data_IF_652680630237
#
_entry.id   IF_652680630237
#
_cell.length_a   1.000
_cell.length_b   1.000
_cell.length_c   1.000
_cell.angle_alpha   90.00
_cell.angle_beta   90.00
_cell.angle_gamma   90.00
#
_symmetry.space_group_name_H-M   'P 1'
#
loop_
_entity.id
_entity.type
_entity.pdbx_description
1 polymer ?
#
# COMPACT_ATOMS: atom_id res chain seq x y z
N UNK A 1 -6.00 -41.66 -47.49
CA UNK A 1 -5.33 -39.78 -47.01
C UNK A 1 -4.61 -39.72 -46.17
N UNK A 2 -5.06 -40.12 -44.41
CA UNK A 2 -4.26 -39.77 -43.45
C UNK A 2 -2.73 -40.23 -43.23
N UNK A 3 -2.22 -40.93 -44.07
CA UNK A 3 -0.75 -41.38 -43.85
C UNK A 3 0.23 -39.88 -44.73
N UNK A 4 -0.34 -38.91 -45.86
CA UNK A 4 0.31 -38.36 -46.15
C UNK A 4 0.52 -36.86 -45.57
N UNK A 5 -0.59 -36.76 -44.92
CA UNK A 5 -0.79 -35.84 -43.39
C UNK A 5 -0.15 -35.67 -42.78
N UNK A 6 0.06 -36.68 -41.89
CA UNK A 6 0.70 -36.84 -41.10
C UNK A 6 2.69 -37.33 -40.82
N UNK A 7 2.92 -37.80 -42.21
CA UNK A 7 4.40 -37.74 -42.62
C UNK A 7 4.96 -36.22 -43.05
N UNK A 8 4.40 -35.23 -43.66
CA UNK A 8 4.34 -33.74 -43.51
C UNK A 8 4.81 -33.02 -42.96
N UNK A 9 3.19 -33.64 -41.59
CA UNK A 9 3.21 -33.10 -40.17
C UNK A 9 4.63 -33.30 -39.22
N UNK A 10 5.24 -34.82 -38.93
CA UNK A 10 6.19 -34.96 -38.63
C UNK A 10 7.80 -34.64 -39.11
N UNK A 11 7.78 -34.02 -40.70
CA UNK A 11 8.77 -33.67 -41.61
C UNK A 11 8.63 -32.14 -41.00
N UNK A 12 7.79 -31.63 -41.22
CA UNK A 12 7.69 -29.81 -40.53
C UNK A 12 7.96 -29.96 -39.20
N UNK A 13 7.74 -31.14 -38.26
CA UNK A 13 8.02 -30.97 -36.64
C UNK A 13 9.82 -31.04 -36.99
N UNK A 14 10.25 -31.95 -37.99
CA UNK A 14 11.68 -32.24 -37.80
C UNK A 14 12.00 -31.15 -37.69
N UNK A 15 12.08 -30.65 -38.88
CA UNK A 15 12.54 -29.21 -39.50
C UNK A 15 12.98 -27.86 -38.74
N UNK A 16 11.60 -28.06 -37.73
CA UNK A 16 11.36 -26.70 -37.10
C UNK A 16 12.25 -27.17 -35.49
N UNK A 17 12.56 -28.77 -35.19
CA UNK A 17 13.28 -28.77 -34.09
C UNK A 17 14.54 -28.81 -35.03
N UNK A 18 14.83 -29.24 -35.89
CA UNK A 18 16.79 -29.30 -36.50
C UNK A 18 17.09 -28.06 -36.89
N UNK A 19 16.17 -26.61 -36.95
CA UNK A 19 16.65 -25.55 -37.20
C UNK A 19 17.43 -24.78 -35.58
N UNK A 20 18.52 -24.94 -35.44
CA UNK A 20 19.58 -24.28 -34.20
C UNK A 20 18.96 -23.11 -33.87
N UNK A 21 18.42 -22.88 -33.44
CA UNK A 21 18.42 -21.44 -33.07
C UNK A 21 19.40 -20.81 -33.09
N UNK A 22 19.98 -19.48 -33.64
CA UNK A 22 20.29 -18.79 -33.09
C UNK A 22 20.59 -17.60 -32.41
N UNK A 23 21.74 -17.33 -31.75
CA UNK A 23 22.03 -16.57 -30.79
C UNK A 23 21.57 -15.44 -31.31
N UNK A 24 20.98 -14.48 -30.02
CA UNK A 24 20.42 -13.01 -30.16
C UNK A 24 20.98 -12.29 -29.36
N UNK A 25 22.27 -11.86 -28.85
CA UNK A 25 23.23 -11.37 -27.80
C UNK A 25 22.68 -9.94 -27.44
N UNK A 26 22.34 -9.58 -28.73
CA UNK A 26 21.34 -8.17 -28.34
C UNK A 26 20.34 -7.87 -27.90
N UNK A 27 19.73 -8.71 -28.52
CA UNK A 27 18.00 -8.94 -27.13
C UNK A 27 18.48 -9.34 -25.65
N UNK A 28 19.15 -10.43 -25.88
CA UNK A 28 19.49 -10.82 -24.14
C UNK A 28 20.19 -10.03 -23.40
N UNK A 29 21.09 -9.35 -23.95
CA UNK A 29 21.76 -7.88 -23.22
C UNK A 29 20.32 -7.30 -22.68
N UNK A 30 19.62 -6.40 -23.71
CA UNK A 30 18.49 -5.59 -23.03
C UNK A 30 17.46 -6.56 -21.99
N UNK A 31 17.27 -7.62 -22.28
CA UNK A 31 16.71 -8.71 -21.33
C UNK A 31 17.39 -8.49 -19.94
N UNK A 32 18.97 -8.60 -20.04
CA UNK A 32 19.15 -8.76 -18.76
C UNK A 32 19.18 -7.34 -18.11
N UNK A 33 19.06 -6.06 -18.64
CA UNK A 33 19.35 -5.14 -18.05
C UNK A 33 17.47 -4.59 -17.88
N UNK A 34 16.45 -5.04 -18.39
CA UNK A 34 15.31 -5.01 -17.85
C UNK A 34 15.16 -5.73 -16.33
N UNK A 35 15.25 -7.18 -16.82
CA UNK A 35 15.98 -8.00 -15.42
C UNK A 35 16.29 -7.23 -14.15
N UNK A 36 17.30 -6.82 -14.39
CA UNK A 36 18.39 -6.10 -12.96
C UNK A 36 17.07 -4.99 -13.19
N UNK A 37 16.18 -3.76 -13.77
CA UNK A 37 15.26 -3.15 -13.17
C UNK A 37 13.80 -3.96 -12.50
N UNK A 38 13.76 -4.84 -13.16
CA UNK A 38 12.57 -5.55 -12.42
C UNK A 38 12.76 -5.81 -11.14
N UNK A 39 13.91 -6.16 -11.15
CA UNK A 39 14.54 -6.66 -9.36
C UNK A 39 14.57 -6.28 -8.62
N UNK A 40 14.86 -4.72 -9.11
CA UNK A 40 15.15 -3.91 -8.14
C UNK A 40 13.80 -3.12 -7.57
N UNK A 41 13.01 -3.22 -8.96
CA UNK A 41 11.44 -2.98 -8.65
C UNK A 41 10.83 -3.44 -7.72
N UNK A 42 10.71 -4.86 -7.53
CA UNK A 42 10.17 -6.13 -6.96
C UNK A 42 10.98 -6.07 -5.37
N UNK A 43 12.54 -5.69 -5.32
CA UNK A 43 12.92 -5.63 -3.93
C UNK A 43 12.23 -4.02 -3.22
N UNK A 44 12.24 -3.04 -4.24
CA UNK A 44 11.86 -1.59 -3.37
C UNK A 44 10.43 -1.67 -3.00
N UNK A 45 9.56 -2.66 -3.57
CA UNK A 45 7.71 -3.05 -3.83
C UNK A 45 8.10 -3.17 -2.19
N UNK A 46 8.65 -4.76 -2.38
CA UNK A 46 8.55 -5.67 -1.33
C UNK A 46 9.06 -5.37 0.33
N UNK A 47 10.33 -4.36 -0.47
CA UNK A 47 11.11 -3.69 1.24
C UNK A 47 9.99 -2.58 1.84
N UNK A 48 9.32 -1.99 0.79
CA UNK A 48 8.28 -1.14 1.85
C UNK A 48 7.08 -1.65 2.26
N UNK A 49 6.44 -3.21 1.59
CA UNK A 49 5.67 -3.71 2.43
C UNK A 49 5.75 -4.54 3.44
N UNK A 50 7.33 -5.00 4.08
CA UNK A 50 8.36 -5.86 5.31
C UNK A 50 7.77 -4.15 5.92
N UNK A 51 8.38 -3.15 5.59
CA UNK A 51 8.57 -1.99 6.75
C UNK A 51 7.20 -1.46 7.02
N UNK A 52 6.24 -1.64 6.11
CA UNK A 52 4.76 -1.32 6.79
C UNK A 52 4.16 -2.26 7.72
N UNK A 53 4.15 -3.48 7.42
CA UNK A 53 3.65 -4.39 8.10
C UNK A 53 4.66 -4.85 8.96
N UNK A 54 5.76 -4.11 9.44
CA UNK A 54 6.72 -4.14 10.76
C UNK A 54 6.64 -2.64 11.36
N UNK A 55 5.97 -1.93 10.75
CA UNK A 55 5.56 -1.06 11.72
C UNK A 55 4.72 -0.84 12.88
N UNK A 56 4.76 -0.17 13.94
CA UNK A 56 4.06 -0.22 15.32
C UNK A 56 2.45 0.50 14.70
N UNK A 57 1.54 0.20 15.63
CA UNK A 57 0.24 0.63 14.78
C UNK A 57 -0.19 2.01 15.16
N UNK A 58 1.06 2.84 16.13
CA UNK A 58 0.90 3.96 16.13
C UNK A 58 1.97 4.99 15.30
N UNK A 59 2.71 4.19 14.33
CA UNK A 59 3.26 4.89 13.25
C UNK A 59 1.93 4.85 12.09
N UNK A 60 1.43 3.88 12.05
CA UNK A 60 0.32 3.32 10.85
C UNK A 60 -0.73 3.95 11.19
N UNK A 61 -1.13 4.60 12.23
CA UNK A 61 -2.24 5.98 13.17
C UNK A 61 -1.74 6.82 12.88
N UNK A 62 -0.94 7.21 12.83
CA UNK A 62 0.36 8.57 12.23
C UNK A 62 0.15 8.80 10.57
N UNK A 63 -0.04 7.83 10.13
CA UNK A 63 -0.06 8.58 8.77
C UNK A 63 -1.72 8.03 7.94
N UNK A 64 -2.66 7.09 9.07
CA UNK A 64 -3.68 6.60 8.52
C UNK A 64 -3.84 6.80 10.02
N UNK A 65 -4.79 7.97 10.18
CA UNK A 65 -5.68 8.51 11.30
C UNK A 65 -6.92 7.69 11.51
N UNK A 66 -7.58 6.53 12.25
CA UNK A 66 -8.72 5.96 12.08
C UNK A 66 -9.54 6.96 13.64
N UNK A 67 -9.44 7.24 13.75
CA UNK A 67 -10.00 8.63 15.23
C UNK A 67 -10.44 9.66 14.79
N UNK A 68 -11.52 9.49 14.76
CA UNK A 68 -12.69 10.39 14.63
C UNK A 68 -11.93 12.01 14.94
N UNK A 69 -11.42 12.06 15.78
CA UNK A 69 -10.56 13.13 16.35
C UNK A 69 -9.62 13.98 15.64
N UNK A 70 -9.21 13.01 14.84
CA UNK A 70 -7.75 13.32 13.98
C UNK A 70 -8.41 14.10 12.93
N UNK A 71 -10.12 14.05 12.68
CA UNK A 71 -10.60 14.68 11.28
C UNK A 71 -11.29 15.63 11.75
N UNK A 72 -12.23 15.31 13.15
CA UNK A 72 -13.20 16.78 12.93
C UNK A 72 -11.93 17.25 14.56
N UNK A 73 -11.66 18.46 14.88
CA UNK A 73 -11.43 19.48 16.37
C UNK A 73 -13.01 19.45 16.73
N UNK A 74 -13.04 18.87 17.92
CA UNK A 74 -14.05 19.77 18.57
C UNK A 74 -14.18 21.35 18.88
N UNK A 75 -15.33 21.44 18.70
CA UNK A 75 -14.65 23.34 18.74
C UNK A 75 -15.08 23.40 20.51
N UNK A 76 -14.09 23.80 21.09
CA UNK A 76 -14.55 23.68 22.65
C UNK A 76 -15.44 24.80 22.87
N UNK A 77 -17.06 24.22 23.08
CA UNK A 77 -18.44 25.58 23.00
C UNK A 77 -18.20 26.21 24.48
N UNK A 78 -17.30 26.20 25.20
CA UNK A 78 -17.41 26.55 27.04
C UNK A 78 -15.89 27.72 26.87
N UNK A 79 -15.40 27.82 25.69
CA UNK A 79 -14.23 28.73 25.81
C UNK A 79 -14.15 29.88 24.34
N UNK A 80 -15.28 31.11 24.81
CA UNK A 80 -15.24 32.24 23.69
C UNK A 80 -14.49 32.40 23.15
N UNK A 81 -13.35 32.08 23.61
CA UNK A 81 -12.00 33.15 23.21
C UNK A 81 -11.14 32.91 22.64
N UNK A 82 -11.29 31.45 21.88
CA UNK A 82 -10.10 30.68 20.99
C UNK A 82 -11.15 30.84 19.62
N UNK A 83 -11.78 31.73 18.79
CA UNK A 83 -12.35 31.93 17.82
C UNK A 83 -11.49 32.39 16.73
N UNK A 84 -10.15 33.34 17.22
CA UNK A 84 -9.90 34.14 16.27
C UNK A 84 -8.19 34.17 16.62
N UNK A 85 -7.77 33.07 16.91
CA UNK A 85 -6.38 33.45 17.17
C UNK A 85 -5.77 32.09 15.86
N UNK A 86 -5.97 32.94 14.75
CA UNK A 86 -4.99 31.89 13.64
C UNK A 86 -3.73 31.44 13.78
N UNK A 87 -3.15 32.39 14.84
CA UNK A 87 -1.74 32.07 15.15
C UNK A 87 -1.28 31.88 16.76
N UNK A 88 -2.60 31.22 17.63
CA UNK A 88 -2.36 30.20 18.28
C UNK A 88 -1.83 29.29 18.07
N UNK A 89 -0.74 28.49 17.95
CA UNK A 89 -0.38 27.33 17.89
C UNK A 89 -0.44 26.76 19.50
N UNK A 90 -1.31 25.95 19.52
CA UNK A 90 -2.02 24.81 20.12
C UNK A 90 -1.29 25.07 21.37
N UNK A 91 -1.89 25.03 22.68
CA UNK A 91 -1.33 25.17 24.17
C UNK A 91 -1.30 23.32 23.75
N UNK A 92 0.30 23.51 24.20
CA UNK A 92 1.38 22.26 24.92
C UNK A 92 0.28 21.67 25.33
N UNK A 93 -0.52 20.82 24.70
CA UNK A 93 -0.90 19.49 24.78
C UNK A 93 0.73 18.70 25.16
N UNK A 94 0.94 18.54 26.33
CA UNK A 94 2.58 17.72 26.75
C UNK A 94 2.86 17.21 25.54
N UNK A 95 3.58 17.70 24.23
CA UNK A 95 4.27 17.61 23.05
C UNK A 95 5.17 15.88 23.66
N UNK A 96 4.69 15.12 24.04
CA UNK A 96 5.76 13.94 24.31
C UNK A 96 6.20 13.64 22.48
N UNK A 97 6.63 14.60 22.36
CA UNK A 97 7.63 14.53 20.80
C UNK A 97 8.60 13.65 21.16
N UNK A 98 7.85 12.27 21.27
CA UNK A 98 8.39 10.77 21.13
C UNK A 98 8.26 10.46 19.40
N UNK A 99 8.59 11.39 18.90
CA UNK A 99 8.66 12.08 17.24
C UNK A 99 10.11 11.03 16.55
N UNK A 100 10.34 9.88 17.28
CA UNK A 100 11.14 8.92 17.48
C UNK A 100 11.38 7.88 18.52
N UNK A 101 10.34 7.75 19.29
CA UNK A 101 10.15 6.54 19.99
C UNK A 101 10.19 5.08 19.61
N UNK A 102 11.35 4.57 18.62
CA UNK A 102 11.56 3.45 18.55
C UNK A 102 10.98 3.16 20.04
N UNK A 103 9.89 1.80 20.16
CA UNK A 103 9.36 0.58 20.94
C UNK A 103 10.60 -0.16 21.45
N UNK A 104 11.32 -0.31 22.24
CA UNK A 104 12.37 -0.89 22.32
C UNK A 104 12.18 -2.34 22.24
N UNK A 105 12.31 -2.85 20.74
CA UNK A 105 11.91 -3.81 19.90
C UNK A 105 13.24 -5.19 20.72
N UNK A 106 12.70 -5.47 22.03
CA UNK A 106 13.15 -7.42 22.32
C UNK A 106 12.79 -7.77 21.42
N UNK A 107 13.29 -8.03 20.13
CA UNK A 107 13.75 -8.93 18.97
C UNK A 107 15.00 -9.86 19.60
N UNK A 108 14.52 -10.97 19.65
CA UNK A 108 15.53 -11.97 19.56
C UNK A 108 16.82 -11.60 18.76
N UNK A 109 18.52 -11.76 19.62
CA UNK A 109 19.33 -11.72 18.69
C UNK A 109 19.54 -12.07 17.29
N UNK A 110 19.16 -12.68 16.43
CA UNK A 110 19.09 -13.25 15.76
C UNK A 110 18.67 -11.68 14.54
N UNK A 111 19.98 -11.45 14.04
CA UNK A 111 20.07 -10.81 12.84
C UNK A 111 19.14 -9.00 12.44
N UNK A 112 20.24 -8.35 13.18
CA UNK A 112 20.32 -6.98 13.05
C UNK A 112 19.85 -6.32 12.10
N UNK A 113 19.23 -6.67 10.93
CA UNK A 113 18.33 -5.77 10.28
C UNK A 113 17.12 -5.02 10.02
N UNK A 114 16.85 -5.09 11.17
CA UNK A 114 15.27 -4.60 11.63
C UNK A 114 15.56 -3.61 13.04
N UNK A 115 16.94 -3.49 13.67
CA UNK A 115 17.13 -2.68 14.69
C UNK A 115 16.64 -1.18 14.12
N UNK A 116 15.66 -0.72 15.14
CA UNK A 116 15.61 0.78 15.22
C UNK A 116 16.02 1.87 14.87
N UNK A 117 16.14 2.97 13.53
CA UNK A 117 17.58 3.63 13.68
C UNK A 117 17.10 4.68 14.46
N UNK A 118 18.03 4.84 15.67
CA UNK A 118 17.53 5.92 17.16
C UNK A 118 17.51 7.30 16.16
N UNK A 119 18.27 7.71 15.49
CA UNK A 119 18.01 8.74 14.61
C UNK A 119 17.98 8.84 13.19
N UNK A 120 16.10 8.53 12.97
CA UNK A 120 15.42 8.52 12.13
C UNK A 120 15.16 9.97 11.81
N UNK A 121 15.76 10.93 10.75
CA UNK A 121 15.27 12.30 10.50
C UNK A 121 13.86 12.02 9.74
N UNK A 122 12.41 12.01 10.22
CA UNK A 122 11.20 12.12 9.51
C UNK A 122 11.27 13.10 9.00
N UNK A 123 11.71 12.80 7.43
CA UNK A 123 11.02 14.07 6.80
C UNK A 123 9.59 14.70 6.78
N UNK A 124 9.18 16.14 7.48
CA UNK A 124 7.71 16.34 7.40
C UNK A 124 6.97 16.40 6.44
N UNK A 125 6.47 15.39 5.67
CA UNK A 125 6.11 15.60 4.16
C UNK A 125 4.58 15.40 4.48
N UNK A 126 4.42 16.46 4.86
CA UNK A 126 2.64 17.80 5.19
C UNK A 126 1.87 17.34 3.35
N UNK A 127 2.35 16.83 2.89
CA UNK A 127 1.55 16.80 1.19
C UNK A 127 0.54 15.89 1.43
N UNK A 128 0.97 14.37 2.34
CA UNK A 128 0.10 13.49 2.23
C UNK A 128 -0.62 13.36 3.92
N UNK A 129 -0.52 14.51 4.71
CA UNK A 129 -0.81 14.19 5.83
C UNK A 129 -2.59 14.85 6.39
N UNK A 130 -3.14 14.12 5.89
CA UNK A 130 -4.66 13.97 5.42
C UNK A 130 -5.06 14.19 7.39
N UNK A 131 -4.24 13.72 8.52
CA UNK A 131 -4.31 13.92 9.74
C UNK A 131 -4.64 15.65 10.44
N UNK A 132 -4.56 16.51 9.76
CA UNK A 132 -4.34 17.84 10.25
C UNK A 132 -5.65 18.57 10.46
N UNK A 133 -6.64 17.60 12.04
CA UNK A 133 -7.91 18.44 11.99
C UNK A 133 -7.91 19.91 12.00
N UNK A 134 -8.38 20.37 10.94
CA UNK A 134 -8.97 21.68 10.66
C UNK A 134 -8.42 21.76 8.81
N UNK A 135 -7.80 20.94 8.51
CA UNK A 135 -7.47 20.83 7.04
C UNK A 135 -8.81 20.45 6.45
N UNK A 136 -8.71 21.00 5.06
CA UNK A 136 -9.56 20.58 3.62
C UNK A 136 -9.38 19.19 3.85
N UNK A 137 -10.75 18.43 3.36
CA UNK A 137 -12.04 19.33 3.20
C UNK A 137 -12.57 19.20 4.80
N UNK A 138 -11.92 18.98 6.11
CA UNK A 138 -12.45 18.55 7.31
C UNK A 138 -13.22 20.01 7.92
N UNK A 139 -12.11 20.97 7.68
CA UNK A 139 -12.26 22.07 8.73
C UNK A 139 -13.67 22.83 7.56
N UNK A 140 -14.48 22.32 6.96
CA UNK A 140 -15.72 22.74 6.44
C UNK A 140 -17.22 21.99 7.45
N UNK A 141 -16.42 21.37 8.10
CA UNK A 141 -17.58 20.86 8.81
C UNK A 141 -17.75 21.53 10.10
N UNK A 142 -18.95 22.18 10.34
CA UNK A 142 -19.65 22.90 11.26
C UNK A 142 -20.31 22.24 12.23
N UNK A 143 -19.98 22.01 13.43
CA UNK A 143 -21.05 20.58 14.38
C UNK A 143 -21.90 21.61 15.04
N UNK A 144 -22.65 22.76 14.99
CA UNK A 144 -23.35 24.46 15.87
C UNK A 144 -24.33 24.34 14.66
N UNK A 145 -24.41 22.88 13.45
CA UNK A 145 -25.67 23.73 12.54
C UNK A 145 -27.16 24.04 13.10
N UNK A 146 -27.68 24.84 13.20
CA UNK A 146 -28.99 25.16 13.62
C UNK A 146 -29.82 24.42 12.39
N UNK A 147 -30.87 24.19 13.27
CA UNK A 147 -32.26 23.56 12.66
C UNK A 147 -31.95 23.80 11.12
N UNK A 148 -32.55 24.65 10.76
CA UNK A 148 -32.59 25.47 9.62
C UNK A 148 -32.13 25.16 7.98
N UNK A 149 -30.35 25.10 8.94
CA UNK A 149 -29.34 25.10 7.73
C UNK A 149 -29.23 23.82 7.03
N UNK A 150 -29.85 23.50 5.95
CA UNK A 150 -29.57 22.23 5.27
C UNK A 150 -28.44 22.49 4.40
N UNK A 151 -28.15 22.96 3.84
CA UNK A 151 -26.33 22.90 2.83
C UNK A 151 -25.77 22.44 4.04
N UNK A 152 -25.27 23.21 4.88
CA UNK A 152 -23.92 22.82 6.38
C UNK A 152 -24.68 21.32 6.77
N UNK A 153 -26.06 20.78 7.04
CA UNK A 153 -26.28 19.05 7.20
C UNK A 153 -26.43 18.80 6.26
N UNK A 154 -26.08 18.92 4.79
CA UNK A 154 -25.48 18.07 3.60
C UNK A 154 -24.32 17.97 3.39
N UNK A 155 -23.43 19.22 3.21
CA UNK A 155 -21.73 19.48 3.89
C UNK A 155 -21.28 18.39 4.81
N UNK A 156 -22.07 18.64 6.04
CA UNK A 156 -21.15 17.33 7.15
C UNK A 156 -21.50 16.07 7.00
N UNK A 157 -23.10 15.85 6.61
CA UNK A 157 -23.08 14.43 5.73
C UNK A 157 -22.28 13.99 4.74
N UNK A 158 -21.49 14.77 3.69
CA UNK A 158 -20.23 14.12 2.60
C UNK A 158 -19.31 14.32 3.63
N UNK A 159 -18.90 14.83 4.43
CA UNK A 159 -17.35 14.93 5.29
C UNK A 159 -17.55 13.92 5.71
N UNK A 160 -18.53 13.46 7.01
CA UNK A 160 -18.90 12.54 7.91
C UNK A 160 -18.71 10.56 6.55
N UNK A 161 -19.64 10.75 5.84
CA UNK A 161 -19.38 9.85 4.56
C UNK A 161 -18.02 9.67 4.21
N UNK A 162 -17.06 10.66 4.01
CA UNK A 162 -16.13 10.51 3.97
C UNK A 162 -14.54 10.21 4.74
N UNK A 163 -15.37 10.41 6.47
CA UNK A 163 -14.49 10.14 7.25
C UNK A 163 -14.85 8.57 7.27
N UNK A 164 -15.92 8.29 7.11
CA UNK A 164 -15.98 6.51 7.39
C UNK A 164 -15.60 5.88 6.65
N UNK A 165 -16.05 6.18 5.46
CA UNK A 165 -15.53 5.37 3.98
C UNK A 165 -13.46 5.38 4.30
N UNK A 166 -12.96 6.12 4.65
CA UNK A 166 -11.33 6.38 4.94
C UNK A 166 -11.15 5.31 6.38
N UNK A 167 -12.04 5.25 6.86
CA UNK A 167 -12.04 4.82 8.40
C UNK A 167 -11.65 3.10 8.03
N UNK A 168 -13.28 2.87 7.69
CA UNK A 168 -13.19 1.55 7.31
C UNK A 168 -12.10 0.74 6.46
N UNK A 169 -11.84 1.45 5.14
CA UNK A 169 -10.80 1.02 4.23
C UNK A 169 -9.20 1.36 4.91
N UNK A 170 -9.09 2.36 6.01
CA UNK A 170 -7.81 1.92 6.71
C UNK A 170 -7.76 0.98 7.88
N UNK A 171 -9.14 0.92 8.87
CA UNK A 171 -9.05 -0.48 9.66
C UNK A 171 -9.07 -2.17 8.41
N UNK A 172 -9.48 -2.11 7.56
CA UNK A 172 -9.29 -3.16 6.67
C UNK A 172 -7.71 -3.42 5.92
N UNK A 173 -6.99 -1.89 5.62
CA UNK A 173 -5.71 -1.89 5.06
C UNK A 173 -4.81 -2.31 6.44
N UNK A 174 -4.78 -2.08 7.69
CA UNK A 174 -4.33 -2.41 8.80
C UNK A 174 -4.35 -3.98 9.40
N UNK A 175 -5.67 -4.73 9.27
CA UNK A 175 -6.43 -5.69 9.32
C UNK A 175 -4.91 -6.52 7.98
N UNK A 176 -5.06 -6.22 6.85
CA UNK A 176 -4.31 -7.01 6.02
C UNK A 176 -2.65 -6.85 6.42
N UNK A 177 -2.13 -5.70 6.74
CA UNK A 177 -0.45 -5.80 7.30
C UNK A 177 -0.51 -6.50 8.58
N UNK A 178 -1.78 -6.54 9.21
CA UNK A 178 -0.67 -7.76 10.65
C UNK A 178 -0.95 -9.12 10.74
N UNK A 179 -1.73 -9.19 9.54
CA UNK A 179 -0.89 -10.89 8.75
C UNK A 179 0.01 -11.22 8.41
N UNK A 180 0.80 -10.16 7.69
CA UNK A 180 1.97 -10.19 7.71
C UNK A 180 3.03 -9.50 8.49
N UNK A 181 2.94 -9.33 9.73
CA UNK A 181 3.60 -8.34 10.86
C UNK A 181 4.33 -10.08 10.84
N UNK A 182 5.43 -9.46 11.42
CA UNK A 182 6.79 -10.40 11.77
C UNK A 182 6.70 -10.98 13.37
N UNK A 183 5.46 -10.35 13.95
CA UNK A 183 4.72 -10.57 15.73
C UNK A 183 3.94 -12.12 14.85
N UNK A 184 3.69 -12.50 13.56
CA UNK A 184 3.09 -14.03 13.32
C UNK A 184 4.37 -14.82 13.23
N UNK A 185 4.80 -16.13 14.08
CA UNK A 185 5.53 -17.02 13.82
C UNK A 185 4.83 -17.78 13.15
N UNK A 186 5.40 -17.87 11.53
CA UNK A 186 5.41 -18.87 10.09
C UNK A 186 5.53 -18.70 9.16
N UNK A 187 5.68 -19.25 8.17
CA UNK A 187 6.15 -18.91 6.81
C UNK A 187 5.78 -17.44 6.09
N UNK A 188 4.23 -17.37 6.38
CA UNK A 188 3.90 -16.04 6.51
C UNK A 188 4.41 -14.55 6.73
N UNK A 189 5.46 -15.12 7.72
CA UNK A 189 6.36 -13.80 8.09
C UNK A 189 8.19 -14.13 8.06
N UNK A 190 8.01 -14.92 6.77
CA UNK A 190 9.38 -14.84 5.65
C UNK A 190 9.65 -13.44 5.11
N UNK A 191 10.48 -12.47 4.96
CA UNK A 191 10.90 -11.66 3.85
C UNK A 191 11.12 -12.00 2.60
N UNK A 192 11.59 -12.83 1.95
CA UNK A 192 11.72 -13.55 0.92
C UNK A 192 10.15 -13.17 0.41
N UNK A 193 9.60 -13.97 1.22
CA UNK A 193 7.47 -14.58 0.21
C UNK A 193 7.18 -13.24 0.46
N UNK A 194 7.20 -12.61 1.20
CA UNK A 194 6.39 -11.49 1.66
C UNK A 194 7.06 -10.26 0.12
N UNK A 195 8.41 -10.11 -0.04
CA UNK A 195 8.69 -9.43 -0.84
C UNK A 195 8.38 -9.87 -2.32
N UNK A 196 8.41 -10.83 -2.59
CA UNK A 196 8.65 -11.76 -3.98
C UNK A 196 6.83 -12.34 -4.41
N UNK A 197 6.46 -12.38 -3.27
CA UNK A 197 4.53 -13.07 -3.11
C UNK A 197 4.01 -11.84 -2.64
N UNK A 198 3.85 -11.92 -1.60
CA UNK A 198 2.90 -10.61 -1.10
C UNK A 198 2.91 -9.74 -1.73
N UNK A 199 4.22 -9.11 -1.73
CA UNK A 199 3.78 -7.50 -1.87
C UNK A 199 3.29 -7.72 -3.63
N UNK A 200 3.66 -7.75 -4.29
CA UNK A 200 3.23 -8.12 -5.94
C UNK A 200 2.04 -8.43 -6.18
N UNK A 201 1.38 -9.66 -5.16
CA UNK A 201 -0.26 -9.74 -5.09
C UNK A 201 -0.54 -8.81 -4.64
N UNK A 202 -0.16 -8.10 -3.38
CA UNK A 202 -0.76 -7.20 -2.73
C UNK A 202 -1.00 -5.70 -3.78
N UNK A 203 -0.39 -5.29 -4.90
CA UNK A 203 -0.26 -4.39 -5.69
C UNK A 203 -1.09 -4.41 -7.02
N UNK A 204 -1.09 -5.95 -7.41
CA UNK A 204 -1.95 -6.58 -8.43
C UNK A 204 -3.61 -6.60 -8.40
N UNK A 205 -3.93 -7.24 -7.13
CA UNK A 205 -4.90 -6.78 -5.84
C UNK A 205 -5.69 -5.85 -5.71
N UNK A 206 -4.87 -4.52 -6.07
CA UNK A 206 -5.22 -3.48 -5.63
C UNK A 206 -6.64 -2.69 -6.56
N UNK A 207 -7.08 -3.17 -7.55
CA UNK A 207 -7.97 -2.54 -8.10
C UNK A 207 -9.51 -2.53 -7.53
N UNK A 208 -8.73 -4.21 -6.75
CA UNK A 208 -9.82 -4.77 -5.60
C UNK A 208 -10.41 -3.28 -4.69
N UNK A 209 -9.35 -2.79 -3.97
CA UNK A 209 -9.60 -1.27 -3.40
C UNK A 209 -10.59 -0.33 -3.75
N UNK A 210 -10.62 -0.46 -4.95
CA UNK A 210 -11.62 0.59 -5.96
C UNK A 210 -13.11 0.26 -5.75
N UNK A 211 -13.69 -1.42 -5.86
CA UNK A 211 -14.62 -1.66 -5.58
C UNK A 211 -14.84 -1.97 -3.85
N UNK A 212 -13.86 -2.58 -3.38
CA UNK A 212 -14.14 -2.05 -1.53
C UNK A 212 -14.58 -0.46 -1.25
N UNK A 213 -13.53 0.66 -1.88
CA UNK A 213 -13.60 1.71 -1.63
C UNK A 213 -15.15 2.37 -2.17
N UNK A 214 -15.94 2.34 -3.38
CA UNK A 214 -16.83 2.65 -3.62
C UNK A 214 -18.29 1.70 -2.34
N UNK A 215 -17.82 0.43 -1.96
CA UNK A 215 -19.24 0.23 -1.19
C UNK A 215 -19.11 0.12 0.14
N UNK A 216 -17.52 0.74 0.73
CA UNK A 216 -17.54 0.77 1.93
C UNK A 216 -18.18 2.68 2.10
N UNK A 217 -17.92 3.54 0.91
CA UNK A 217 -18.14 5.09 0.89
C UNK A 217 -19.89 4.71 1.11
N UNK A 218 -20.14 4.25 0.20
CA UNK A 218 -21.75 3.82 0.27
C UNK A 218 -22.47 3.32 1.56
N UNK A 219 -22.07 2.16 2.18
CA UNK A 219 -22.12 1.66 3.43
C UNK A 219 -22.22 3.25 4.68
N UNK A 220 -20.91 4.11 4.23
CA UNK A 220 -20.84 5.19 5.15
C UNK A 220 -21.82 5.99 5.01
N UNK A 221 -21.90 6.38 3.78
CA UNK A 221 -23.13 7.34 3.25
C UNK A 221 -24.73 7.27 4.27
N UNK A 222 -25.30 5.75 4.25
CA UNK A 222 -26.00 5.40 4.98
C UNK A 222 -26.16 5.38 6.19
N UNK A 223 -24.81 4.65 6.93
CA UNK A 223 -25.15 4.09 8.33
C UNK A 223 -24.01 5.30 9.11
N UNK A 224 -23.72 6.18 8.81
CA UNK A 224 -22.58 6.94 9.90
C UNK A 224 -23.56 7.58 10.61
N UNK A 225 -24.79 8.19 10.28
CA UNK A 225 -25.81 8.65 11.14
C UNK A 225 -25.98 7.54 12.40
N UNK A 226 -26.12 6.64 12.35
CA UNK A 226 -25.70 5.82 13.54
C UNK A 226 -24.83 5.27 14.63
N UNK A 227 -23.72 5.94 14.32
CA UNK A 227 -22.64 5.43 14.99
C UNK A 227 -22.73 6.68 16.30
N UNK A 228 -23.47 6.04 17.16
CA UNK A 228 -23.18 6.62 18.89
C UNK A 228 -22.21 7.87 19.00
N UNK A 229 -22.44 9.17 18.54
CA UNK A 229 -21.92 9.94 19.79
C UNK A 229 -23.52 10.90 19.70
N UNK A 230 -23.87 11.78 20.82
CA UNK A 230 -24.68 12.49 21.21
C UNK A 230 -25.23 13.51 20.51
N UNK A 231 -25.93 13.87 20.10
CA UNK A 231 -25.90 15.03 19.15
C UNK A 231 -26.53 16.57 18.10
N UNK A 232 -24.91 15.98 17.71
CA UNK A 232 -24.48 16.43 16.28
C UNK A 232 -24.75 16.37 14.97
N UNK A 233 -25.16 14.86 14.51
CA UNK A 233 -25.90 14.82 13.54
C UNK A 233 -27.16 14.48 13.59
N UNK A 234 -27.93 14.86 12.83
CA UNK A 234 -29.73 14.27 12.37
C UNK A 234 -29.50 12.46 12.18
N UNK A 235 -30.29 11.87 12.88
CA UNK A 235 -30.28 10.51 12.44
C UNK A 235 -30.73 10.22 10.98
N UNK A 236 -30.79 11.03 10.51
CA UNK A 236 -31.26 10.77 8.74
C UNK A 236 -30.26 11.26 7.97
N UNK A 237 -29.35 10.96 8.02
CA UNK A 237 -28.16 11.04 7.16
C UNK A 237 -28.42 10.11 5.59
N UNK A 238 -29.25 9.09 6.49
CA UNK A 238 -29.71 7.82 5.35
C UNK A 238 -30.55 8.67 4.34
N UNK A 239 -31.21 9.52 4.77
CA UNK A 239 -32.21 10.42 3.74
C UNK A 239 -31.36 11.39 2.83
N UNK A 240 -30.04 11.86 2.94
CA UNK A 240 -29.76 12.31 2.03
C UNK A 240 -29.22 11.24 1.42
N UNK A 241 -28.37 10.20 1.80
CA UNK A 241 -28.28 9.24 0.59
C UNK A 241 -28.81 8.74 -0.58
N UNK A 242 -30.34 8.06 0.28
CA UNK A 242 -31.50 8.06 -0.43
C UNK A 242 -31.58 8.85 -1.63
N UNK A 243 -31.72 10.11 -1.73
CA UNK A 243 -32.24 11.62 -2.46
C UNK A 243 -31.31 11.24 -3.05
N UNK A 244 -29.93 11.05 -2.77
CA UNK A 244 -28.37 11.33 -3.34
C UNK A 244 -28.45 9.99 -4.33
N UNK A 245 -29.18 8.90 -4.52
CA UNK A 245 -29.24 8.00 -5.05
C UNK A 245 -29.95 8.13 -6.32
N UNK A 246 -31.38 8.64 -5.89
CA UNK A 246 -32.18 9.34 -7.28
C UNK A 246 -31.20 10.36 -7.68
N UNK A 247 -31.25 11.27 -7.22
CA UNK A 247 -30.69 12.23 -8.13
C UNK A 247 -29.31 12.08 -8.61
N UNK A 248 -28.47 11.39 -8.25
CA UNK A 248 -27.06 10.72 -9.02
C UNK A 248 -25.64 10.80 -8.32
N UNK A 249 -25.96 12.47 -7.45
CA UNK A 249 -24.95 12.84 -6.73
C UNK A 249 -24.00 11.76 -5.55
N UNK A 250 -25.02 10.65 -5.00
CA UNK A 250 -24.33 10.17 -3.83
C UNK A 250 -23.48 8.70 -4.70
N UNK A 251 -23.99 8.43 -6.39
CA UNK A 251 -22.99 7.86 -6.63
C UNK A 251 -21.65 8.79 -7.56
N UNK A 252 -21.89 9.38 -7.56
CA UNK A 252 -20.75 10.33 -8.49
C UNK A 252 -19.63 10.83 -6.51
N UNK A 253 -20.27 10.94 -5.52
CA UNK A 253 -19.48 11.28 -4.54
C UNK A 253 -18.59 9.60 -4.18
N UNK A 254 -19.62 8.49 -4.04
CA UNK A 254 -18.76 7.12 -3.79
C UNK A 254 -17.70 6.89 -4.48
N UNK A 255 -17.56 7.00 -5.97
CA UNK A 255 -16.97 6.72 -7.24
C UNK A 255 -15.57 7.65 -7.14
N UNK A 256 -16.10 9.36 -6.77
CA UNK A 256 -15.01 9.82 -6.57
C UNK A 256 -14.19 9.35 -4.96
N UNK A 257 -14.62 9.19 -4.19
CA UNK A 257 -13.95 8.80 -2.58
C UNK A 257 -13.11 7.31 -3.27
N UNK A 258 -13.97 6.58 -4.18
CA UNK A 258 -13.04 5.19 -4.04
C UNK A 258 -11.54 5.07 -4.99
N UNK A 259 -11.84 6.26 -5.97
CA UNK A 259 -11.02 6.46 -7.02
C UNK A 259 -9.83 7.10 -6.58
N UNK A 260 -10.05 8.15 -4.87
CA UNK A 260 -8.87 8.58 -4.35
C UNK A 260 -8.18 7.47 -3.36
N UNK A 261 -8.88 6.61 -2.72
CA UNK A 261 -8.62 5.80 -1.87
C UNK A 261 -7.97 4.96 -2.82
N UNK A 262 -7.92 4.80 -3.90
CA UNK A 262 -7.32 3.77 -4.95
C UNK A 262 -5.77 4.18 -5.17
N UNK A 263 -5.72 5.84 -5.67
CA UNK A 263 -4.56 6.42 -5.24
C UNK A 263 -4.12 6.31 -4.34
N UNK A 264 -4.74 6.73 -2.70
CA UNK A 264 -3.50 6.50 -1.99
C UNK A 264 -3.59 5.29 -1.48
N UNK A 265 -3.96 4.22 -1.86
CA UNK A 265 -3.60 2.65 -1.73
C UNK A 265 -1.77 2.48 -2.46
N UNK A 266 -2.24 3.41 -3.49
CA UNK A 266 -0.93 2.64 -4.31
C UNK A 266 0.35 3.57 -3.55
N UNK A 267 -0.32 4.61 -3.52
CA UNK A 267 1.11 5.90 -3.00
C UNK A 267 1.72 4.74 -1.65
N UNK A 268 0.31 4.92 -1.08
CA UNK A 268 0.74 4.03 0.67
C UNK A 268 1.82 2.51 0.49
N UNK A 269 1.87 2.35 -0.29
CA UNK A 269 2.32 0.42 -0.81
C UNK A 269 3.81 0.99 -1.72
N UNK A 270 3.86 2.41 -2.51
CA UNK A 270 5.05 2.03 -3.04
C UNK A 270 5.68 3.51 -3.09
N UNK A 271 5.28 4.39 -2.57
CA UNK A 271 5.90 5.64 -2.52
C UNK A 271 6.20 6.24 -0.98
N UNK A 272 5.56 5.94 -0.15
CA UNK A 272 5.11 6.91 1.11
C UNK A 272 6.43 6.13 2.94
N UNK A 273 6.60 4.50 2.26
CA UNK A 273 7.66 4.10 3.43
C UNK A 273 9.33 4.52 2.59
N UNK A 274 9.25 4.77 0.92
CA UNK A 274 10.66 5.19 0.66
C UNK A 274 10.71 6.83 0.73
N UNK A 275 9.66 7.88 0.76
CA UNK A 275 9.71 8.85 1.62
C UNK A 275 9.69 9.37 2.60
N UNK A 276 9.64 8.58 3.69
CA UNK A 276 9.46 8.91 5.12
C UNK A 276 10.54 7.93 5.84
N UNK A 277 10.83 6.82 5.68
CA UNK A 277 12.59 6.55 6.10
C UNK A 277 13.04 5.41 5.20
N UNK A 278 14.07 6.26 4.19
CA UNK A 278 14.78 5.51 3.09
C UNK A 278 15.63 4.97 3.43
N UNK A 279 16.63 5.43 4.63
CA UNK A 279 17.48 4.45 5.24
C UNK A 279 17.18 2.93 5.82
N UNK A 280 15.72 2.82 6.30
CA UNK A 280 14.94 2.23 6.75
C UNK A 280 15.21 0.80 5.49
N UNK A 281 14.63 0.98 4.40
CA UNK A 281 14.32 0.47 3.33
C UNK A 281 15.41 0.30 2.84
N UNK A 282 16.50 0.68 3.21
CA UNK A 282 17.93 0.94 1.96
C UNK A 282 18.58 -0.77 2.99
N UNK A 283 18.09 -0.72 4.23
CA UNK A 283 18.71 -1.53 5.32
C UNK A 283 17.79 -2.74 5.24
N UNK A 284 16.18 -2.84 4.85
CA UNK A 284 15.65 -4.05 4.54
C UNK A 284 15.91 -4.79 3.04
N UNK A 285 16.62 -3.85 2.20
CA UNK A 285 17.06 -4.11 0.85
C UNK A 285 18.17 -4.81 0.91
N UNK A 286 19.22 -4.30 1.77
CA UNK A 286 20.68 -5.31 2.01
C UNK A 286 20.31 -6.57 2.55
N UNK A 287 19.42 -6.78 3.54
CA UNK A 287 19.54 -7.78 4.31
C UNK A 287 19.11 -8.80 3.33
N UNK A 288 18.40 -8.38 2.14
CA UNK A 288 17.65 -9.22 1.36
C UNK A 288 18.02 -9.54 -0.13
N UNK A 289 19.31 -9.07 -0.06
CA UNK A 289 20.45 -8.92 -1.23
C UNK A 289 20.74 -9.87 -1.95
N UNK A 290 20.77 -10.83 -1.23
CA UNK A 290 20.86 -12.33 -1.58
C UNK A 290 19.94 -13.07 -2.25
N UNK A 291 18.74 -12.45 -1.55
CA UNK A 291 17.37 -13.47 -2.03
C UNK A 291 16.99 -12.43 -3.32
N UNK A 292 17.00 -11.45 -3.70
CA UNK A 292 17.51 -10.61 -5.04
C UNK A 292 18.22 -10.82 -6.11
N UNK A 293 19.60 -11.27 -5.10
CA UNK A 293 20.95 -12.23 -6.33
C UNK A 293 20.04 -12.82 -7.11
N UNK A 294 19.91 -14.11 -6.10
CA UNK A 294 18.64 -15.45 -6.89
C UNK A 294 17.83 -15.18 -7.99
N UNK A 295 16.93 -14.07 -7.28
CA UNK A 295 15.73 -13.64 -8.02
C UNK A 295 16.36 -13.22 -9.64
N UNK A 296 17.26 -12.29 -9.83
CA UNK A 296 17.80 -11.46 -10.60
C UNK A 296 18.22 -12.96 -11.62
N UNK A 297 19.61 -13.39 -10.95
CA UNK A 297 19.97 -14.59 -12.10
C UNK A 297 19.18 -15.60 -12.44
N UNK A 298 17.57 -16.42 -11.76
CA UNK A 298 16.24 -16.76 -12.46
C UNK A 298 15.66 -16.08 -13.50
N UNK A 299 15.91 -15.06 -13.58
CA UNK A 299 15.53 -14.10 -14.74
C UNK A 299 16.15 -13.77 -15.66
N UNK A 300 17.87 -13.94 -15.55
CA UNK A 300 18.21 -13.97 -16.63
C UNK A 300 18.41 -15.08 -17.47
N UNK A 301 18.67 -16.33 -16.69
CA UNK A 301 18.47 -17.88 -17.20
C UNK A 301 17.22 -17.79 -17.73
N UNK A 302 15.91 -17.26 -17.76
CA UNK A 302 15.00 -17.34 -18.08
C UNK A 302 15.28 -16.77 -19.48
N UNK A 303 16.08 -15.72 -19.28
CA UNK A 303 15.78 -14.71 -20.65
C UNK A 303 17.34 -15.66 -22.00
N UNK A 304 17.99 -16.16 -21.34
CA UNK A 304 18.73 -16.87 -21.78
C UNK A 304 18.38 -18.15 -22.15
N UNK A 305 17.68 -18.88 -21.78
CA UNK A 305 16.99 -20.08 -22.71
C UNK A 305 16.24 -19.82 -23.88
N UNK A 306 15.47 -18.27 -23.28
CA UNK A 306 14.24 -17.82 -24.90
C UNK A 306 15.09 -16.94 -26.06
N UNK A 307 16.33 -16.79 -25.85
CA UNK A 307 17.01 -15.70 -26.74
C UNK A 307 18.20 -16.09 -27.01
N UNK A 308 19.29 -17.23 -26.56
CA UNK A 308 20.46 -17.83 -26.89
C UNK A 308 20.09 -19.29 -26.99
N UNK A 309 21.11 -19.50 -27.81
CA UNK A 309 21.39 -20.97 -28.19
C UNK A 309 21.57 -22.16 -27.02
N UNK A 310 20.58 -23.68 -27.42
CA UNK A 310 20.05 -24.05 -26.40
C UNK A 310 21.78 -24.51 -25.47
N UNK A 311 22.84 -24.60 -26.46
CA UNK A 311 24.01 -25.04 -25.44
C UNK A 311 24.36 -24.16 -24.63
N UNK A 312 24.59 -23.09 -24.68
CA UNK A 312 24.77 -21.54 -24.20
C UNK A 312 23.65 -21.37 -22.95
N UNK A 313 22.89 -21.39 -23.13
CA UNK A 313 21.39 -21.42 -22.24
C UNK A 313 21.23 -22.33 -21.20
N UNK A 314 21.46 -23.71 -21.32
CA UNK A 314 21.43 -24.61 -20.53
C UNK A 314 22.65 -24.99 -19.67
N UNK A 315 23.95 -24.02 -20.24
CA UNK A 315 24.90 -23.99 -19.20
C UNK A 315 25.07 -22.97 -18.30
N UNK A 316 24.41 -21.90 -18.71
CA UNK A 316 24.00 -21.03 -17.97
C UNK A 316 22.90 -21.36 -16.40
N UNK A 317 22.37 -22.33 -16.90
CA UNK A 317 20.96 -22.71 -16.24
C UNK A 317 21.57 -23.78 -15.33
N UNK A 318 22.52 -24.77 -15.67
CA UNK A 318 23.29 -25.74 -14.99
C UNK A 318 24.01 -24.68 -13.87
N UNK A 319 25.19 -23.20 -13.96
CA UNK A 319 26.33 -22.95 -13.30
C UNK A 319 24.47 -22.15 -12.12
N UNK A 320 23.94 -21.38 -12.88
CA UNK A 320 22.80 -20.36 -11.87
C UNK A 320 22.52 -21.80 -10.82
N UNK A 321 21.96 -23.04 -10.86
CA UNK A 321 21.45 -23.81 -10.21
C UNK A 321 22.39 -24.47 -9.32
N UNK A 322 23.69 -24.80 -9.47
CA UNK A 322 24.75 -24.63 -8.70
C UNK A 322 24.90 -23.50 -7.48
N UNK A 323 24.75 -22.58 -8.20
CA UNK A 323 25.36 -21.21 -7.00
C UNK A 323 23.98 -21.12 -6.25
N UNK A 324 22.80 -21.32 -6.72
CA UNK A 324 21.45 -20.90 -6.00
C UNK A 324 21.98 -22.08 -4.87
N UNK A 325 21.88 -23.67 -4.73
CA UNK A 325 22.38 -24.11 -4.28
C UNK A 325 23.30 -24.30 -3.21
N UNK A 326 24.20 -23.62 -3.53
CA UNK A 326 25.10 -23.23 -2.05
C UNK A 326 25.05 -22.01 -1.57
N UNK A 327 24.12 -21.10 -1.87
CA UNK A 327 23.92 -19.84 -1.23
C UNK A 327 22.70 -20.28 -0.67
N UNK A 328 21.75 -21.07 -0.72
CA UNK A 328 21.09 -21.35 0.44
C UNK A 328 21.35 -22.70 1.78
N UNK A 329 22.13 -23.14 1.23
CA UNK A 329 23.12 -24.74 2.55
C UNK A 329 23.99 -23.75 2.90
#
# INVERSE_FOLDING_TARGET
MSSAIDQRKNEKLKEENGKEKKSNWLAFGISVLQNFILTLLIGILGANFIFLSSSTTTFLETIIPKNRESYFKEKDMNNPYTADNRDASPPAATDTRNNGGGEYYIGSKQNNCNKGDKRSSTIGINIFDFKKSGTWPYNLRDPNVGPINYIQKFLNWILETMYGAYSINRDFLQSWLSIFSKKNSGFISNDAFIMFIIAPLTLIASPIALVFGFFSSLFSSFFIGYTKDKGDIPGYGWIWALIGIFFGYTWVLTSSISIFQFIQYIVFFTILPLLKNFNKIKNILHCNVTTLGLLFGALVCGSALSLLDNTTSIVMAVVYILLAIKTLW
#
